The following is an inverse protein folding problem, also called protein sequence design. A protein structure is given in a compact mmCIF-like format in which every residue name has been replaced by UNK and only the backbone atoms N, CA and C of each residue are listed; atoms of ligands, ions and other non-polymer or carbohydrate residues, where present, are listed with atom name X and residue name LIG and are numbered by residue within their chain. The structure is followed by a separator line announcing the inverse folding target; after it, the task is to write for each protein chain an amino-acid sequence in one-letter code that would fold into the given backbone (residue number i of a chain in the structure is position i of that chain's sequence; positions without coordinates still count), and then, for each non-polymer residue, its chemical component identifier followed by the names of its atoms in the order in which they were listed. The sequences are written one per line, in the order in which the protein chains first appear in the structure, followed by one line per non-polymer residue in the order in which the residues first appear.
data_IF_828735889012
#
_entry.id   IF_828735889012
#
_cell.length_a   1.000
_cell.length_b   1.000
_cell.length_c   1.000
_cell.angle_alpha   90.00
_cell.angle_beta   90.00
_cell.angle_gamma   90.00
#
_symmetry.space_group_name_H-M   'P 1'
#
loop_
_entity.id
_entity.type
_entity.pdbx_description
1 polymer ?
#
# COMPACT_ATOMS: atom_id res chain seq x y z
N UNK A 1 15.33 20.05 -69.16
CA UNK A 1 14.15 20.64 -69.16
C UNK A 1 14.25 20.60 -67.47
N UNK A 2 14.13 21.71 -66.99
CA UNK A 2 13.46 22.61 -65.54
C UNK A 2 12.51 22.15 -65.40
N UNK A 3 12.20 21.55 -64.07
CA UNK A 3 11.14 22.10 -62.95
C UNK A 3 10.79 21.56 -61.34
N UNK A 4 11.52 22.48 -60.55
CA UNK A 4 11.03 22.99 -59.50
C UNK A 4 9.85 22.41 -58.87
N UNK A 5 9.34 22.44 -57.92
CA UNK A 5 10.15 22.80 -56.33
C UNK A 5 8.61 23.00 -55.45
N UNK A 6 8.88 22.54 -54.25
CA UNK A 6 8.25 23.36 -52.58
C UNK A 6 7.68 22.25 -51.78
N UNK A 7 8.40 22.35 -50.61
CA UNK A 7 8.49 23.27 -49.76
C UNK A 7 8.78 22.80 -48.37
N UNK A 8 10.29 23.53 -48.39
CA UNK A 8 10.64 23.57 -47.03
C UNK A 8 9.48 23.84 -45.65
N UNK A 9 9.86 23.41 -44.45
CA UNK A 9 9.48 23.70 -43.06
C UNK A 9 8.98 22.48 -42.45
N UNK A 10 9.19 22.64 -41.12
CA UNK A 10 10.26 23.15 -39.88
C UNK A 10 10.39 22.10 -38.57
N UNK A 11 11.28 22.16 -38.42
CA UNK A 11 12.08 21.56 -36.93
C UNK A 11 10.50 21.76 -35.74
N UNK A 12 11.08 20.45 -35.34
CA UNK A 12 10.37 20.45 -33.84
C UNK A 12 11.16 19.53 -33.20
N UNK A 13 11.92 19.67 -32.22
CA UNK A 13 12.46 19.11 -31.29
C UNK A 13 11.75 18.76 -30.50
N UNK A 14 10.69 17.55 -30.17
CA UNK A 14 10.26 16.76 -28.95
C UNK A 14 11.08 16.25 -27.95
N UNK A 15 11.92 16.80 -27.34
CA UNK A 15 13.13 16.33 -26.22
C UNK A 15 11.90 16.51 -24.96
N UNK A 16 11.37 14.85 -25.26
CA UNK A 16 10.68 14.45 -23.82
C UNK A 16 11.84 14.04 -22.52
N UNK A 17 11.90 15.17 -22.17
CA UNK A 17 12.76 15.34 -20.60
C UNK A 17 11.63 14.71 -19.71
N UNK A 18 10.98 13.38 -19.79
CA UNK A 18 10.77 12.67 -18.56
C UNK A 18 11.28 12.93 -17.06
N UNK A 19 11.32 13.97 -16.77
CA UNK A 19 11.58 13.78 -15.24
C UNK A 19 10.51 12.98 -14.49
N UNK A 20 10.93 11.85 -14.15
CA UNK A 20 9.58 11.63 -13.13
C UNK A 20 10.24 10.57 -12.04
N UNK A 21 10.71 10.89 -11.10
CA UNK A 21 10.86 10.19 -9.67
C UNK A 21 10.34 9.30 -9.47
N UNK A 22 11.02 8.34 -8.36
CA UNK A 22 10.51 7.30 -7.65
C UNK A 22 11.07 5.97 -8.33
N UNK A 23 12.07 5.34 -8.06
CA UNK A 23 12.37 4.09 -7.75
C UNK A 23 12.33 3.80 -6.21
N UNK A 24 10.78 3.95 -6.05
CA UNK A 24 10.23 3.27 -4.92
C UNK A 24 9.99 1.29 -4.93
N UNK A 25 11.35 0.87 -5.12
CA UNK A 25 11.36 -0.81 -5.15
C UNK A 25 11.29 -1.06 -3.72
N UNK A 26 9.75 -1.42 -3.14
CA UNK A 26 9.70 -2.25 -2.28
C UNK A 26 10.23 -3.34 -2.17
N UNK A 27 11.59 -3.76 -1.94
CA UNK A 27 11.69 -4.99 -1.40
C UNK A 27 11.05 -5.85 -0.69
N UNK A 28 9.78 -6.22 -1.15
CA UNK A 28 9.02 -6.66 -0.55
C UNK A 28 9.45 -8.54 -0.07
N UNK A 29 10.72 -8.45 0.84
CA UNK A 29 11.75 -9.22 0.71
C UNK A 29 10.58 -10.31 1.23
N UNK A 30 10.98 -11.74 0.55
CA UNK A 30 10.53 -12.85 0.96
C UNK A 30 10.52 -13.53 2.33
N UNK A 31 10.16 -12.65 3.13
CA UNK A 31 10.23 -12.94 4.51
C UNK A 31 8.95 -14.19 4.75
N UNK A 32 8.99 -15.61 5.41
CA UNK A 32 8.52 -16.62 5.49
C UNK A 32 7.57 -15.56 6.60
N UNK A 33 5.72 -15.31 6.18
CA UNK A 33 4.96 -14.69 7.02
C UNK A 33 4.88 -15.34 8.22
N UNK A 34 4.32 -14.80 9.16
CA UNK A 34 3.78 -15.43 10.69
C UNK A 34 2.44 -16.61 10.08
N UNK A 35 2.76 -17.29 11.33
CA UNK A 35 1.62 -18.56 11.27
C UNK A 35 0.22 -18.16 10.80
N UNK A 36 -0.77 -19.05 10.16
CA UNK A 36 -2.35 -18.57 10.19
C UNK A 36 -3.04 -18.45 11.26
N UNK A 37 -2.53 -18.73 11.88
CA UNK A 37 -2.99 -19.16 13.91
C UNK A 37 -4.36 -20.37 13.06
N UNK A 38 -5.02 -20.88 14.61
CA UNK A 38 -6.23 -21.81 14.71
C UNK A 38 -7.20 -20.91 14.44
N UNK A 39 -7.68 -19.45 14.73
CA UNK A 39 -8.54 -19.02 13.85
C UNK A 39 -8.56 -17.83 13.75
N UNK A 40 -9.64 -16.76 13.00
CA UNK A 40 -9.31 -15.80 12.40
C UNK A 40 -9.03 -14.55 13.42
N UNK A 41 -9.74 -14.51 14.39
CA UNK A 41 -9.00 -13.53 15.44
C UNK A 41 -7.76 -14.09 15.38
N UNK A 42 -6.75 -14.70 15.95
CA UNK A 42 -5.17 -14.98 16.03
C UNK A 42 -4.78 -14.69 14.74
N UNK A 43 -5.02 -15.16 13.42
CA UNK A 43 -4.55 -14.77 12.58
C UNK A 43 -4.06 -13.62 12.22
N UNK A 44 -5.43 -13.13 12.32
CA UNK A 44 -5.34 -11.29 12.40
C UNK A 44 -4.09 -10.59 13.41
N UNK A 45 -4.11 -11.06 14.65
CA UNK A 45 -3.16 -10.76 15.09
C UNK A 45 -1.23 -10.42 14.77
N UNK A 46 -1.35 -12.19 14.56
CA UNK A 46 -0.22 -12.60 14.21
C UNK A 46 0.64 -11.34 13.04
N UNK A 47 -0.75 -11.29 12.12
CA UNK A 47 -0.37 -10.85 10.47
C UNK A 47 -0.22 -9.17 10.90
N UNK A 48 -1.11 -8.43 11.97
CA UNK A 48 -0.96 -7.03 12.26
C UNK A 48 0.34 -6.72 12.88
N UNK A 49 0.61 -7.63 13.89
CA UNK A 49 2.24 -7.81 14.85
C UNK A 49 3.36 -8.05 13.59
N UNK A 50 3.30 -8.70 12.83
CA UNK A 50 4.31 -8.84 11.96
C UNK A 50 4.31 -7.33 10.61
N UNK A 51 3.51 -7.06 10.06
CA UNK A 51 2.94 -5.67 9.55
C UNK A 51 3.31 -4.78 10.07
N UNK A 52 3.30 -4.54 11.33
CA UNK A 52 3.83 -3.44 12.60
C UNK A 52 5.45 -3.60 12.13
N UNK A 53 5.52 -4.69 12.15
CA UNK A 53 7.31 -5.14 12.33
C UNK A 53 7.91 -4.61 10.59
N UNK A 54 7.63 -5.05 9.66
CA UNK A 54 8.24 -4.90 8.64
C UNK A 54 7.61 -3.76 8.00
N UNK A 55 6.89 -2.69 8.20
CA UNK A 55 6.76 -1.80 7.16
C UNK A 55 6.42 -0.75 8.19
N UNK A 56 6.35 0.60 7.33
CA UNK A 56 6.62 1.79 8.06
C UNK A 56 5.32 2.65 8.77
N UNK A 57 3.94 1.17 8.95
CA UNK A 57 2.84 1.81 9.86
C UNK A 57 1.68 1.74 8.75
N UNK A 58 0.22 1.96 9.26
CA UNK A 58 -0.73 1.80 8.91
C UNK A 58 -1.23 3.52 8.66
N UNK A 59 -1.51 3.86 7.46
CA UNK A 59 -2.09 2.29 6.14
C UNK A 59 -1.61 1.96 5.38
N UNK A 60 -1.29 0.47 5.14
CA UNK A 60 -0.16 0.11 3.92
C UNK A 60 -1.20 -1.19 3.47
N UNK A 61 -0.41 -2.25 2.55
CA UNK A 61 -0.92 -3.07 1.51
C UNK A 61 -0.64 -4.45 2.70
N UNK A 62 0.00 -4.17 3.25
CA UNK A 62 0.55 -5.34 4.17
C UNK A 62 -0.57 -5.85 4.71
N UNK A 63 -1.24 -4.39 5.46
CA UNK A 63 -2.61 -4.93 6.35
C UNK A 63 -3.78 -5.46 6.14
N UNK A 64 -4.30 -5.12 4.53
CA UNK A 64 -5.13 -5.05 3.63
C UNK A 64 -4.91 -6.70 3.51
N UNK A 65 -3.69 -6.87 2.92
CA UNK A 65 -3.48 -8.17 2.16
C UNK A 65 -3.89 -9.10 3.03
N UNK A 66 -2.98 -9.04 4.75
CA UNK A 66 -3.15 -10.48 5.40
C UNK A 66 -4.32 -10.47 5.67
N UNK A 67 -4.93 -9.07 6.29
CA UNK A 67 -6.56 -9.62 6.75
C UNK A 67 -7.70 -10.69 5.59
N UNK A 68 -7.43 -10.17 4.11
CA UNK A 68 -7.75 -10.76 3.16
C UNK A 68 -7.19 -12.26 3.27
N UNK A 69 -5.92 -12.47 3.39
CA UNK A 69 -5.22 -14.12 3.36
C UNK A 69 -5.66 -14.64 4.10
N UNK A 70 -6.01 -14.12 6.01
CA UNK A 70 -6.74 -15.05 6.50
C UNK A 70 -7.87 -15.17 6.43
N UNK A 71 -8.87 -14.51 5.84
CA UNK A 71 -10.60 -14.69 5.44
C UNK A 71 -10.17 -15.70 4.45
N UNK A 72 -9.23 -15.91 3.77
CA UNK A 72 -9.13 -16.85 2.32
C UNK A 72 -9.09 -18.63 3.18
N UNK A 73 -7.98 -18.40 4.47
CA UNK A 73 -7.58 -19.55 4.94
C UNK A 73 -8.42 -20.12 6.15
N UNK A 74 -9.51 -19.19 6.52
CA UNK A 74 -10.08 -19.46 7.47
C UNK A 74 -11.41 -19.58 7.03
N UNK A 75 -11.79 -19.69 5.42
CA UNK A 75 -12.93 -19.05 4.84
C UNK A 75 -13.98 -19.75 5.37
N UNK A 76 -14.18 -21.15 5.48
CA UNK A 76 -14.96 -21.64 6.41
C UNK A 76 -15.56 -21.54 7.00
N UNK A 77 -14.70 -21.22 8.50
CA UNK A 77 -15.62 -19.71 9.57
C UNK A 77 -15.88 -18.56 9.17
N UNK A 78 -15.22 -18.11 8.15
CA UNK A 78 -15.67 -16.30 7.66
C UNK A 78 -16.64 -16.19 7.39
N UNK A 79 -17.01 -17.46 6.50
CA UNK A 79 -18.59 -17.85 5.95
C UNK A 79 -19.47 -17.99 6.56
N UNK A 80 -19.37 -18.62 7.81
CA UNK A 80 -20.28 -18.21 8.83
C UNK A 80 -20.50 -17.24 9.73
N UNK A 81 -19.63 -15.93 9.89
CA UNK A 81 -19.76 -14.90 10.59
C UNK A 81 -20.67 -14.20 9.58
N UNK A 82 -21.60 -13.60 10.45
CA UNK A 82 -22.16 -12.03 9.63
C UNK A 82 -21.32 -11.32 8.82
N UNK A 83 -21.35 -10.88 7.87
CA UNK A 83 -20.64 -9.95 7.33
C UNK A 83 -20.06 -8.44 7.88
N UNK A 84 -20.92 -7.88 8.57
CA UNK A 84 -20.81 -6.87 9.47
C UNK A 84 -19.98 -6.96 10.86
N UNK A 85 -20.10 -8.47 11.70
CA UNK A 85 -19.29 -8.96 12.34
C UNK A 85 -17.77 -9.14 11.93
N UNK A 86 -17.40 -9.58 10.87
CA UNK A 86 -16.56 -9.98 10.31
C UNK A 86 -15.50 -8.66 9.85
N UNK A 87 -16.34 -7.62 9.39
CA UNK A 87 -15.71 -6.44 9.37
C UNK A 87 -15.46 -5.67 10.69
N UNK A 88 -16.03 -5.79 11.87
CA UNK A 88 -15.86 -5.36 13.09
C UNK A 88 -14.84 -5.89 13.39
N UNK A 89 -14.96 -7.30 13.46
CA UNK A 89 -13.58 -7.96 13.76
C UNK A 89 -11.80 -7.40 13.35
N UNK A 90 -11.97 -7.16 11.98
CA UNK A 90 -11.21 -6.64 11.33
C UNK A 90 -10.76 -4.99 11.79
N UNK A 91 -11.41 -4.33 11.75
CA UNK A 91 -11.42 -2.78 12.16
C UNK A 91 -10.63 -3.25 13.38
N UNK A 92 -11.36 -3.92 14.48
CA UNK A 92 -10.84 -4.08 15.70
C UNK A 92 -9.79 -4.48 16.08
N UNK A 93 -9.00 -5.35 14.98
CA UNK A 93 -7.64 -6.12 14.59
C UNK A 93 -6.69 -4.63 14.08
N UNK A 94 -7.04 -4.04 13.56
CA UNK A 94 -6.76 -2.61 12.77
C UNK A 94 -6.15 -1.23 13.28
N UNK A 95 -7.37 -1.58 15.04
CA UNK A 95 -6.80 -0.64 15.93
C UNK A 95 -5.35 -0.76 16.84
N UNK A 96 -5.14 -2.22 16.56
CA UNK A 96 -3.60 -1.95 17.24
C UNK A 96 -2.39 -2.35 15.93
N UNK A 97 -2.90 -1.84 14.71
CA UNK A 97 -1.67 -1.51 13.80
C UNK A 97 -1.09 -0.06 13.96
N UNK A 98 0.28 -0.23 13.85
CA UNK A 98 0.94 0.80 14.19
C UNK A 98 0.76 2.11 12.98
N UNK A 99 0.12 3.09 13.62
CA UNK A 99 0.01 4.05 12.51
C UNK A 99 1.08 4.87 11.91
N UNK A 100 1.31 5.30 10.77
CA UNK A 100 2.46 6.32 9.82
C UNK A 100 2.00 7.31 11.05
N UNK A 101 2.94 8.20 11.99
CA UNK A 101 2.91 9.24 12.46
C UNK A 101 2.60 10.55 11.51
N UNK A 102 1.52 11.17 10.95
CA UNK A 102 1.45 12.15 10.12
C UNK A 102 2.18 13.11 10.75
N UNK A 103 3.43 13.34 9.95
CA UNK A 103 4.01 14.51 10.46
C UNK A 103 3.47 15.81 10.55
N UNK A 104 3.28 16.11 11.58
CA UNK A 104 2.80 17.33 12.45
C UNK A 104 3.77 18.41 11.59
N UNK A 105 3.43 18.71 10.73
CA UNK A 105 4.32 19.78 10.14
C UNK A 105 4.22 20.97 10.87
N UNK A 106 5.57 21.55 11.34
CA UNK A 106 5.73 22.48 12.42
C UNK A 106 4.96 23.70 12.28
N UNK A 107 4.11 23.56 13.05
CA UNK A 107 3.34 25.09 13.02
C UNK A 107 4.48 26.58 12.71
N UNK A 108 4.44 27.07 11.87
CA UNK A 108 5.32 28.36 11.79
C UNK A 108 5.52 29.05 12.95
N UNK A 109 6.85 29.23 12.92
CA UNK A 109 7.40 30.13 13.85
C UNK A 109 6.61 31.84 13.27
N UNK A 110 5.78 32.00 14.13
CA UNK A 110 4.96 33.28 14.07
C UNK A 110 5.82 34.07 14.68
N UNK A 111 7.41 34.99 14.41
CA UNK A 111 7.93 35.72 14.81
C UNK A 111 6.63 37.26 15.20
N UNK A 112 7.37 37.13 16.29
CA UNK A 112 6.75 38.31 16.75
C UNK A 112 7.83 39.45 17.33
#
# INVERSE_FOLDING_TARGET
MTQTLKSLTRSAACAFTASAMLLGASTLSASAGPGMGNNLGECYNNWIGWCNDKTSGYPNECYTKSLKKCDQTHKARSSTIPPAQLEAMKSASLRKAKRVEAAIAPAGTATR
#
